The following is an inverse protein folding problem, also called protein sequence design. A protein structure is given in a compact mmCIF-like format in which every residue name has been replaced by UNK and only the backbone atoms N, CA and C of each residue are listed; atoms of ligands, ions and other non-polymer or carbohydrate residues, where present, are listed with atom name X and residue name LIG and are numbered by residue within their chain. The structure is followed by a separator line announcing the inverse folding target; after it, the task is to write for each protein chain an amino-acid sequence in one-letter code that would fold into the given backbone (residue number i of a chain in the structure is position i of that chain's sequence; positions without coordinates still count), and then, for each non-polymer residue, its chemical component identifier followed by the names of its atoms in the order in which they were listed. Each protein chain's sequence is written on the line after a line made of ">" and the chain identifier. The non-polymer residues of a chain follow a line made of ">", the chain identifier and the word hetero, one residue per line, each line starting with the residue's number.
data_IF_611810015504
#
_entry.id   IF_611810015504
#
_cell.length_a   1.000
_cell.length_b   1.000
_cell.length_c   1.000
_cell.angle_alpha   90.00
_cell.angle_beta   90.00
_cell.angle_gamma   90.00
#
_symmetry.space_group_name_H-M   'P 1'
#
loop_
_entity.id
_entity.type
_entity.pdbx_description
1 polymer ?
#
# COMPACT_ATOMS: atom_id res chain seq x y z
N UNK A 1 -11.50 25.63 -4.79
CA UNK A 1 -11.59 25.99 -3.13
C UNK A 1 -11.76 27.67 -2.92
N UNK A 2 -11.20 28.58 -2.86
CA UNK A 2 -11.40 29.89 -2.59
C UNK A 2 -12.62 30.03 -3.40
N UNK A 3 -12.64 29.63 -4.57
CA UNK A 3 -14.57 29.85 -4.91
C UNK A 3 -15.19 29.52 -3.55
N UNK A 4 -15.03 27.99 -3.10
CA UNK A 4 -16.02 27.47 -2.27
C UNK A 4 -16.25 28.12 -0.99
N UNK A 5 -14.74 28.14 -0.49
CA UNK A 5 -15.04 28.91 0.81
C UNK A 5 -16.06 30.22 0.66
N UNK A 6 -15.75 31.09 -0.53
CA UNK A 6 -16.44 32.11 -0.95
C UNK A 6 -18.27 32.34 -0.66
N UNK A 7 -18.37 31.06 -1.31
CA UNK A 7 -19.57 30.50 -1.58
C UNK A 7 -20.19 30.00 -0.40
N UNK A 8 -19.52 29.65 0.73
CA UNK A 8 -19.95 29.10 1.69
C UNK A 8 -19.98 30.10 3.18
N UNK A 9 -19.23 30.78 2.97
CA UNK A 9 -19.02 32.26 3.77
C UNK A 9 -18.49 31.98 4.97
N UNK A 10 -17.62 31.10 4.85
CA UNK A 10 -16.61 30.72 5.69
C UNK A 10 -14.98 29.56 5.78
N UNK A 11 -14.19 30.03 6.21
CA UNK A 11 -12.84 29.48 5.66
C UNK A 11 -12.69 27.95 6.45
N UNK A 12 -11.64 27.19 4.81
CA UNK A 12 -12.18 25.36 5.42
C UNK A 12 -10.73 25.19 5.40
N UNK A 13 -9.91 26.25 4.80
CA UNK A 13 -8.21 26.21 5.14
C UNK A 13 -7.84 27.40 6.15
N UNK A 14 -7.04 26.88 6.88
CA UNK A 14 -6.08 27.76 7.18
C UNK A 14 -4.55 27.86 6.61
N UNK A 15 -4.10 28.70 5.58
CA UNK A 15 -2.83 28.70 5.02
C UNK A 15 -2.07 29.25 5.83
N UNK A 16 -0.76 28.90 6.07
CA UNK A 16 0.54 29.59 6.51
C UNK A 16 1.49 29.24 5.31
N UNK A 17 2.79 29.98 5.55
CA UNK A 17 3.22 30.28 4.69
C UNK A 17 3.96 29.09 4.26
N UNK A 18 3.78 27.70 4.74
CA UNK A 18 4.42 26.71 4.85
C UNK A 18 4.07 25.24 4.67
N UNK A 19 2.21 25.61 5.35
CA UNK A 19 1.40 24.56 5.39
C UNK A 19 0.38 24.81 5.01
N UNK A 20 -0.41 24.32 4.68
CA UNK A 20 -2.18 23.83 4.52
C UNK A 20 -2.50 23.08 5.42
N UNK A 21 -3.53 23.12 6.45
CA UNK A 21 -4.91 22.67 7.43
C UNK A 21 -6.38 22.86 7.26
N UNK A 22 -7.22 21.77 7.35
CA UNK A 22 -8.24 21.92 7.31
C UNK A 22 -8.75 23.24 8.23
N UNK A 23 -9.69 24.02 8.43
CA UNK A 23 -10.04 24.72 9.72
C UNK A 23 -11.21 23.21 10.40
N UNK A 24 -11.59 23.48 12.16
CA UNK A 24 -12.81 22.25 12.59
C UNK A 24 -13.90 22.59 11.70
N UNK A 25 -14.50 23.49 10.97
CA UNK A 25 -15.58 23.55 10.11
C UNK A 25 -15.23 23.36 8.67
N UNK A 26 -13.58 22.29 8.31
CA UNK A 26 -13.08 22.27 7.04
C UNK A 26 -13.54 20.55 7.38
N UNK A 27 -12.63 20.49 8.41
CA UNK A 27 -13.17 18.95 8.72
C UNK A 27 -14.43 18.49 8.81
N UNK A 28 -15.02 18.65 10.03
CA UNK A 28 -16.79 18.68 9.55
C UNK A 28 -17.81 19.06 8.12
N UNK A 29 -17.28 19.80 7.12
CA UNK A 29 -17.56 20.32 5.73
C UNK A 29 -16.80 18.52 5.38
N UNK A 30 -15.40 18.65 4.97
CA UNK A 30 -14.86 17.51 4.41
C UNK A 30 -15.33 16.10 4.46
N UNK A 31 -15.90 15.61 5.88
CA UNK A 31 -16.55 14.14 6.32
C UNK A 31 -18.45 14.19 5.77
N UNK A 32 -18.86 15.50 5.65
CA UNK A 32 -19.86 15.80 5.41
C UNK A 32 -20.04 15.39 3.56
N UNK A 33 -18.93 15.82 3.28
CA UNK A 33 -19.12 15.65 1.51
C UNK A 33 -19.10 14.12 0.92
N UNK A 34 -17.63 13.68 1.94
CA UNK A 34 -18.04 12.34 2.16
C UNK A 34 -18.77 11.13 2.06
N UNK A 35 -19.51 11.97 2.64
CA UNK A 35 -21.22 10.89 3.01
C UNK A 35 -22.49 11.26 2.06
N UNK A 36 -21.96 12.45 1.45
CA UNK A 36 -22.91 12.92 0.53
C UNK A 36 -22.15 12.16 -1.29
N UNK A 37 -21.21 11.77 -1.15
CA UNK A 37 -20.22 11.44 -2.63
C UNK A 37 -21.09 9.98 -2.33
N UNK A 38 -20.43 9.32 -0.81
CA UNK A 38 -21.35 7.94 -0.93
C UNK A 38 -22.71 7.40 -0.87
N UNK A 39 -23.40 8.32 -0.79
CA UNK A 39 -25.09 8.27 -1.16
C UNK A 39 -24.96 8.39 -2.56
N UNK A 40 -24.28 9.28 -3.36
CA UNK A 40 -24.33 9.22 -4.79
C UNK A 40 -23.81 7.72 -5.60
N UNK A 41 -22.53 7.96 -4.86
CA UNK A 41 -22.26 6.35 -5.84
C UNK A 41 -22.88 4.76 -5.12
N UNK A 42 -23.22 4.93 -3.88
CA UNK A 42 -25.06 4.09 -3.55
C UNK A 42 -25.63 4.32 -4.66
N UNK A 43 -26.37 5.74 -4.77
CA UNK A 43 -27.53 5.50 -6.09
C UNK A 43 -27.18 5.16 -7.18
N UNK A 44 -26.25 5.90 -7.83
CA UNK A 44 -25.43 5.30 -9.59
C UNK A 44 -25.69 3.51 -9.56
N UNK A 45 -25.28 2.81 -8.19
CA UNK A 45 -25.12 1.51 -8.06
C UNK A 45 -26.31 0.78 -8.39
N UNK A 46 -28.05 1.74 -7.50
CA UNK A 46 -28.79 1.30 -7.47
C UNK A 46 -29.30 1.55 -9.39
N UNK A 47 -28.66 1.81 -9.70
CA UNK A 47 -29.22 2.26 -11.40
C UNK A 47 -28.27 0.89 -11.96
N UNK A 48 -27.08 0.74 -11.40
CA UNK A 48 -26.31 -0.65 -12.38
C UNK A 48 -26.79 -2.14 -12.38
N UNK A 49 -27.56 -2.08 -11.12
CA UNK A 49 -28.40 -3.16 -10.77
C UNK A 49 -29.75 -3.28 -11.63
N UNK A 50 -29.81 -2.20 -11.74
CA UNK A 50 -30.84 -2.38 -12.78
C UNK A 50 -30.72 -2.79 -14.37
N UNK A 51 -29.07 -2.50 -14.78
CA UNK A 51 -28.39 -3.00 -15.93
C UNK A 51 -27.62 -4.31 -15.82
N UNK A 52 -28.49 -5.66 -15.55
CA UNK A 52 -27.83 -6.63 -15.36
C UNK A 52 -26.95 -7.19 -14.98
N UNK A 53 -26.27 -8.41 -15.32
CA UNK A 53 -24.67 -8.45 -14.44
C UNK A 53 -23.61 -8.19 -15.06
N UNK A 54 -22.98 -7.78 -14.33
CA UNK A 54 -21.48 -7.01 -14.72
C UNK A 54 -20.86 -8.20 -15.98
N UNK A 55 -20.43 -7.02 -17.19
CA UNK A 55 -19.61 -7.54 -18.07
C UNK A 55 -18.54 -6.71 -18.78
N UNK A 56 -18.01 -7.16 -19.34
CA UNK A 56 -16.91 -6.49 -20.13
C UNK A 56 -15.61 -6.64 -19.59
N UNK A 57 -14.31 -6.05 -19.50
CA UNK A 57 -12.65 -6.18 -19.45
C UNK A 57 -12.51 -5.08 -18.55
N UNK A 58 -12.00 -5.40 -17.23
CA UNK A 58 -11.62 -4.91 -15.77
C UNK A 58 -10.04 -4.81 -15.98
N UNK A 59 -9.78 -3.69 -16.15
CA UNK A 59 -8.06 -3.66 -16.37
C UNK A 59 -7.64 -2.97 -14.87
N UNK A 60 -6.60 -3.70 -14.02
CA UNK A 60 -6.09 -3.55 -12.93
C UNK A 60 -4.88 -3.31 -12.62
N UNK A 61 -4.13 -2.85 -11.88
CA UNK A 61 -2.99 -2.30 -12.17
C UNK A 61 -2.60 -2.15 -10.25
N UNK A 62 -1.77 -3.50 -9.44
CA UNK A 62 -1.41 -4.00 -8.18
C UNK A 62 0.16 -3.67 -7.86
N UNK A 63 0.83 -3.17 -6.53
CA UNK A 63 1.52 -3.92 -6.14
C UNK A 63 2.20 -5.04 -6.42
N UNK A 64 3.49 -5.47 -6.89
CA UNK A 64 3.57 -7.27 -7.07
C UNK A 64 3.04 -8.29 -6.52
N UNK A 65 3.09 -8.19 -4.61
CA UNK A 65 3.55 -9.09 -3.63
C UNK A 65 1.69 -8.58 -3.58
N UNK A 66 1.42 -7.76 -3.34
CA UNK A 66 -0.09 -7.49 -2.94
C UNK A 66 -1.23 -8.14 -4.35
N UNK A 67 -0.74 -8.00 -5.19
CA UNK A 67 -1.16 -8.48 -6.58
C UNK A 67 -1.26 -10.06 -6.84
N UNK A 68 -0.34 -10.34 -6.01
CA UNK A 68 -0.24 -12.17 -6.18
C UNK A 68 -0.76 -12.82 -4.99
N UNK A 69 -0.81 -12.23 -4.08
CA UNK A 69 -1.37 -13.03 -2.39
C UNK A 69 -2.18 -12.61 -1.84
N UNK A 70 -2.75 -11.65 -2.24
CA UNK A 70 -4.13 -11.19 -2.06
C UNK A 70 -5.10 -10.60 -2.71
N UNK A 71 -4.45 -9.99 -4.09
CA UNK A 71 -5.92 -9.33 -5.20
C UNK A 71 -6.25 -10.62 -6.21
N UNK A 72 -5.33 -11.79 -6.80
CA UNK A 72 -5.48 -12.47 -7.79
C UNK A 72 -6.25 -13.58 -7.00
N UNK A 73 -6.07 -14.10 -5.81
CA UNK A 73 -6.94 -15.06 -5.11
C UNK A 73 -8.42 -14.59 -5.16
N UNK A 74 -8.73 -12.88 -4.51
CA UNK A 74 -9.91 -12.59 -4.58
C UNK A 74 -10.75 -12.37 -5.70
N UNK A 75 -9.62 -11.98 -6.99
CA UNK A 75 -9.91 -11.88 -8.25
C UNK A 75 -10.65 -13.40 -8.73
N UNK A 76 -10.17 -14.40 -8.60
CA UNK A 76 -10.59 -15.80 -8.45
C UNK A 76 -11.74 -16.25 -7.99
N UNK A 77 -12.33 -16.01 -6.68
CA UNK A 77 -13.70 -15.76 -5.95
C UNK A 77 -14.65 -14.46 -7.34
N UNK A 78 -14.16 -13.32 -7.16
CA UNK A 78 -15.09 -12.40 -8.34
C UNK A 78 -15.26 -13.29 -9.58
N UNK A 79 -14.35 -13.16 -10.54
CA UNK A 79 -14.40 -14.33 -11.64
C UNK A 79 -15.61 -15.47 -11.93
N UNK A 80 -15.82 -16.27 -10.70
CA UNK A 80 -16.81 -17.30 -10.80
C UNK A 80 -17.72 -16.61 -10.41
N UNK A 81 -18.32 -15.57 -9.71
CA UNK A 81 -19.42 -14.99 -9.46
C UNK A 81 -20.04 -13.89 -10.44
N UNK A 82 -19.12 -13.54 -11.33
CA UNK A 82 -19.32 -12.47 -12.58
C UNK A 82 -18.43 -13.39 -13.97
N UNK A 83 -18.99 -14.31 -14.92
CA UNK A 83 -17.84 -15.08 -15.77
C UNK A 83 -18.12 -13.96 -16.77
N UNK A 84 -19.36 -13.45 -17.41
CA UNK A 84 -19.02 -12.30 -18.56
C UNK A 84 -17.64 -10.88 -17.92
N UNK A 85 -16.97 -10.98 -17.05
CA UNK A 85 -16.27 -9.97 -16.39
C UNK A 85 -14.88 -10.46 -16.97
N UNK A 86 -13.92 -10.44 -17.80
CA UNK A 86 -12.41 -10.78 -18.54
C UNK A 86 -11.36 -9.53 -17.36
N UNK A 87 -10.34 -10.27 -16.97
CA UNK A 87 -9.96 -9.83 -15.92
C UNK A 87 -8.49 -9.27 -16.68
N UNK A 88 -7.60 -7.81 -16.57
CA UNK A 88 -6.49 -8.00 -17.29
C UNK A 88 -5.69 -7.36 -16.25
N UNK A 89 -4.68 -7.82 -15.73
CA UNK A 89 -4.29 -7.90 -14.33
C UNK A 89 -2.41 -7.41 -14.41
N UNK A 90 -2.17 -6.26 -14.02
CA UNK A 90 -0.59 -5.46 -14.56
C UNK A 90 -0.06 -4.98 -12.91
N UNK A 91 0.86 -6.30 -12.50
CA UNK A 91 1.52 -6.43 -11.58
C UNK A 91 3.04 -5.69 -11.25
N UNK A 92 3.24 -3.99 -10.54
CA UNK A 92 4.26 -3.82 -10.53
C UNK A 92 4.31 -2.96 -9.65
N UNK A 93 5.91 -2.62 -9.34
CA UNK A 93 6.15 -1.56 -8.01
C UNK A 93 5.91 -0.36 -8.60
N UNK A 94 6.47 0.09 -10.22
CA UNK A 94 5.80 1.80 -10.78
C UNK A 94 4.53 2.11 -10.68
N UNK A 95 5.02 3.55 -10.51
CA UNK A 95 3.08 3.81 -11.08
C UNK A 95 3.13 4.14 -12.23
N UNK A 96 2.23 3.71 -12.89
CA UNK A 96 2.15 3.86 -14.32
C UNK A 96 1.08 4.91 -14.32
N UNK A 97 0.73 5.31 -15.26
CA UNK A 97 -0.23 6.34 -15.45
C UNK A 97 -1.71 5.57 -16.06
N UNK A 98 -2.63 5.88 -15.01
CA UNK A 98 -3.68 5.42 -15.53
C UNK A 98 -4.61 5.87 -16.85
N UNK A 99 -4.27 7.00 -16.86
CA UNK A 99 -5.29 7.22 -18.57
C UNK A 99 -4.78 6.67 -19.75
N UNK A 100 -3.35 7.19 -19.61
CA UNK A 100 -2.11 6.84 -21.11
C UNK A 100 -2.46 5.23 -21.30
N UNK A 101 -2.57 4.52 -20.14
CA UNK A 101 -2.66 3.37 -20.60
C UNK A 101 -4.04 2.08 -20.31
N UNK A 102 -4.97 3.15 -19.99
CA UNK A 102 -6.62 2.80 -19.75
C UNK A 102 -6.46 1.73 -18.84
N UNK A 103 -6.16 2.00 -17.25
CA UNK A 103 -6.44 1.57 -16.63
C UNK A 103 -7.57 1.77 -16.04
N UNK A 104 -8.58 0.76 -15.63
CA UNK A 104 -9.98 1.72 -14.83
C UNK A 104 -9.82 1.42 -13.33
N UNK A 105 -8.68 0.55 -12.32
CA UNK A 105 -8.19 0.66 -10.99
C UNK A 105 -6.89 0.25 -11.06
N UNK A 106 -6.58 1.25 -9.40
CA UNK A 106 -4.75 0.75 -9.31
C UNK A 106 -4.94 0.88 -8.08
N UNK A 107 -4.44 -0.40 -7.16
CA UNK A 107 -4.56 -0.68 -6.34
C UNK A 107 -2.73 0.11 -6.01
N UNK A 108 -2.44 0.71 -4.90
CA UNK A 108 -0.82 1.39 -4.79
C UNK A 108 -1.09 1.20 -3.10
N UNK A 109 0.06 1.78 -2.76
CA UNK A 109 0.97 1.42 -1.14
C UNK A 109 1.14 3.05 -1.18
N UNK A 110 1.04 3.62 0.00
CA UNK A 110 1.39 4.72 0.42
C UNK A 110 0.07 6.23 0.19
N UNK A 111 0.04 7.32 0.19
CA UNK A 111 -0.51 8.34 -0.03
C UNK A 111 -0.55 8.70 -1.44
N UNK A 112 -1.66 8.93 -2.01
CA UNK A 112 -1.65 10.14 -3.68
C UNK A 112 -1.61 11.22 -3.50
N UNK A 113 -0.60 11.84 -4.18
CA UNK A 113 -0.84 13.27 -4.08
C UNK A 113 -2.00 13.98 -4.43
N UNK A 114 -2.12 14.88 -3.20
CA UNK A 114 -3.42 15.73 -3.19
C UNK A 114 -3.97 16.53 -4.82
N UNK A 115 -3.29 16.63 -5.94
CA UNK A 115 -3.04 16.83 -7.26
C UNK A 115 -3.32 15.96 -8.20
N UNK A 116 -3.50 14.61 -7.66
CA UNK A 116 -3.74 14.03 -8.48
C UNK A 116 -5.35 14.33 -8.57
N UNK A 117 -5.99 14.02 -10.20
CA UNK A 117 -7.34 14.13 -10.63
C UNK A 117 -8.40 12.80 -10.36
N UNK A 118 -7.59 11.40 -9.64
CA UNK A 118 -8.30 10.36 -9.36
C UNK A 118 -8.77 10.78 -8.23
N UNK A 119 -9.80 9.78 -7.54
CA UNK A 119 -10.96 9.21 -6.76
C UNK A 119 -10.22 8.26 -6.07
N UNK A 120 -9.50 8.18 -4.46
CA UNK A 120 -8.54 7.57 -4.11
C UNK A 120 -9.80 7.22 -2.71
N UNK A 121 -9.61 5.51 -2.37
CA UNK A 121 -10.19 5.37 -1.57
C UNK A 121 -9.33 4.27 -0.49
N UNK A 122 -8.87 4.74 0.80
CA UNK A 122 -8.58 3.90 1.80
C UNK A 122 -9.31 2.55 1.85
N UNK A 123 -8.53 1.70 2.00
CA UNK A 123 -7.92 0.37 2.09
C UNK A 123 -7.63 0.22 3.26
N UNK A 124 -7.61 -1.72 3.79
CA UNK A 124 -6.81 -2.06 5.18
C UNK A 124 -5.31 -1.72 4.96
N UNK A 125 -5.16 -1.63 6.53
CA UNK A 125 -3.66 -0.69 6.57
C UNK A 125 -3.16 -2.99 6.11
N UNK A 126 -1.74 -2.07 5.08
CA UNK A 126 -0.41 -3.35 4.14
C UNK A 126 0.49 -2.95 5.30
N UNK A 127 0.85 -4.18 6.38
CA UNK A 127 1.84 -4.71 7.30
C UNK A 127 2.69 -5.43 6.65
N UNK A 128 4.25 -4.64 7.37
CA UNK A 128 5.18 -5.59 7.17
C UNK A 128 5.85 -6.31 8.54
N UNK A 129 6.14 -7.48 7.97
CA UNK A 129 7.25 -8.27 9.09
C UNK A 129 8.84 -8.48 9.16
N UNK A 130 9.29 -8.59 10.12
CA UNK A 130 10.75 -8.65 10.02
C UNK A 130 10.92 -9.80 10.71
N UNK A 131 11.83 -11.03 9.60
CA UNK A 131 12.24 -12.30 9.58
C UNK A 131 12.92 -12.49 9.33
N UNK A 132 13.39 -14.16 9.78
CA UNK A 132 15.39 -14.35 9.23
C UNK A 132 14.79 -15.90 9.11
N UNK A 133 15.42 -16.69 8.67
CA UNK A 133 14.96 -18.43 8.61
C UNK A 133 16.18 -18.52 9.97
N UNK A 134 15.13 -19.94 10.16
CA UNK A 134 16.12 -20.38 12.01
C UNK A 134 17.82 -20.80 11.80
N UNK A 135 17.80 -20.87 10.51
CA UNK A 135 19.64 -21.40 10.43
C UNK A 135 19.95 -20.32 10.45
N UNK A 136 19.47 -18.68 9.67
CA UNK A 136 20.13 -17.46 9.97
C UNK A 136 20.73 -17.36 11.77
N UNK A 137 19.31 -17.50 12.54
CA UNK A 137 19.30 -17.14 13.63
C UNK A 137 20.41 -18.08 14.78
N UNK A 138 20.08 -19.25 14.09
CA UNK A 138 21.29 -20.40 15.32
C UNK A 138 22.48 -20.08 14.95
N UNK A 139 23.20 -18.94 13.65
CA UNK A 139 24.31 -18.69 13.57
C UNK A 139 24.70 -17.08 13.92
N UNK A 140 23.84 -16.48 14.18
CA UNK A 140 23.90 -15.25 13.94
C UNK A 140 23.25 -14.26 15.40
N UNK A 141 22.21 -15.38 16.29
CA UNK A 141 21.59 -14.50 17.14
C UNK A 141 20.24 -14.19 16.74
N UNK A 142 19.52 -13.95 17.70
CA UNK A 142 17.72 -13.29 17.56
C UNK A 142 18.12 -12.24 17.69
N UNK A 143 18.05 -11.26 17.42
CA UNK A 143 17.43 -9.30 17.57
C UNK A 143 16.23 -9.45 18.35
N UNK A 144 16.95 -8.59 19.50
CA UNK A 144 15.68 -8.81 20.24
C UNK A 144 15.22 -7.07 21.04
N UNK A 145 15.84 -6.53 20.42
CA UNK A 145 15.40 -4.81 20.19
C UNK A 145 15.78 -4.18 18.56
N UNK A 146 14.60 -3.35 17.88
CA UNK A 146 15.21 -2.86 16.81
C UNK A 146 16.80 -2.79 16.70
N UNK A 147 17.34 -1.92 17.18
CA UNK A 147 18.41 -1.51 17.05
C UNK A 147 19.62 -2.59 16.71
N UNK A 148 19.15 -3.91 17.19
CA UNK A 148 20.21 -4.97 16.93
C UNK A 148 20.13 -5.03 15.39
N UNK A 149 19.20 -5.10 14.85
CA UNK A 149 19.08 -5.24 12.94
C UNK A 149 20.20 -4.36 12.42
N UNK A 150 21.11 -3.67 13.34
CA UNK A 150 22.18 -2.48 12.41
C UNK A 150 23.24 -3.75 12.39
N UNK A 151 23.20 -4.97 13.59
CA UNK A 151 24.73 -5.85 13.50
C UNK A 151 24.38 -7.24 12.65
N UNK A 152 23.03 -6.78 11.99
CA UNK A 152 22.69 -8.16 10.79
C UNK A 152 22.58 -7.78 9.70
N UNK A 153 22.95 -8.84 8.89
CA UNK A 153 22.92 -8.87 7.49
C UNK A 153 21.35 -8.44 6.98
N UNK A 154 21.02 -7.25 6.78
CA UNK A 154 19.88 -7.07 6.40
C UNK A 154 19.62 -7.02 5.11
N UNK A 155 18.44 -8.01 4.45
CA UNK A 155 18.14 -7.68 2.97
C UNK A 155 17.35 -6.96 2.71
N UNK A 156 17.74 -5.96 1.59
CA UNK A 156 16.59 -4.61 2.04
C UNK A 156 15.56 -4.63 0.72
N UNK A 157 14.36 -4.03 0.73
CA UNK A 157 13.98 -3.35 -0.55
C UNK A 157 14.08 -2.52 -1.42
N UNK A 158 14.18 -2.43 -2.73
CA UNK A 158 14.07 -0.91 -3.44
C UNK A 158 13.04 -0.57 -3.96
N UNK A 159 13.06 0.19 -3.49
CA UNK A 159 11.49 1.04 -4.06
C UNK A 159 11.98 2.21 -4.90
N UNK A 160 10.78 2.35 -5.73
CA UNK A 160 11.27 2.90 -6.70
C UNK A 160 11.16 4.50 -5.95
N UNK A 161 12.03 5.62 -7.53
CA UNK A 161 12.47 6.81 -7.18
C UNK A 161 11.23 7.60 -6.97
N UNK A 162 10.96 8.69 -5.83
CA UNK A 162 9.95 9.36 -5.52
C UNK A 162 9.02 8.70 -4.64
N UNK A 163 9.24 7.52 -4.20
CA UNK A 163 8.59 6.71 -2.91
C UNK A 163 8.28 6.80 -1.66
N UNK A 164 7.79 7.17 -1.07
CA UNK A 164 7.96 7.85 0.71
C UNK A 164 8.75 6.74 1.26
N UNK A 165 9.08 5.09 0.44
CA UNK A 165 9.17 3.95 1.88
C UNK A 165 10.56 4.07 0.38
N UNK A 166 11.75 4.96 0.12
CA UNK A 166 12.87 4.84 -0.69
C UNK A 166 14.02 4.42 0.27
N UNK A 167 13.40 5.18 1.54
CA UNK A 167 15.02 5.05 2.26
C UNK A 167 15.05 3.64 3.16
N UNK A 168 14.12 2.82 2.76
CA UNK A 168 13.78 1.42 3.20
C UNK A 168 15.19 0.35 2.40
N UNK A 169 15.70 1.16 1.63
CA UNK A 169 17.02 0.50 1.35
C UNK A 169 18.14 0.47 1.83
N UNK A 170 18.12 1.54 3.18
CA UNK A 170 19.43 2.08 4.37
C UNK A 170 18.74 1.48 5.78
N UNK A 171 17.39 2.15 5.71
CA UNK A 171 16.70 2.55 7.36
C UNK A 171 15.28 1.91 7.00
N UNK A 172 15.37 1.49 8.16
CA UNK A 172 13.85 0.51 8.10
C UNK A 172 13.45 1.06 9.47
N UNK A 173 11.95 1.50 9.24
CA UNK A 173 11.08 2.05 9.91
C UNK A 173 10.35 2.01 10.72
N UNK A 174 9.80 1.49 12.18
CA UNK A 174 8.86 0.42 12.61
C UNK A 174 8.32 1.21 13.91
N UNK A 175 7.32 1.08 14.72
CA UNK A 175 6.65 1.48 15.65
C UNK A 175 6.51 0.99 16.15
N UNK A 176 6.99 0.92 17.84
CA UNK A 176 7.52 0.72 18.84
C UNK A 176 6.28 1.59 20.18
N UNK A 177 6.35 1.17 21.30
CA UNK A 177 5.18 1.55 21.87
C UNK A 177 5.71 2.97 22.24
N UNK A 178 6.79 3.83 22.19
CA UNK A 178 7.17 4.99 22.80
C UNK A 178 7.15 6.26 21.54
N UNK A 179 6.91 5.01 20.02
CA UNK A 179 6.70 5.83 18.88
C UNK A 179 7.04 5.05 18.08
N UNK A 180 7.51 6.07 16.67
CA UNK A 180 8.17 5.71 15.42
C UNK A 180 9.97 5.47 15.96
N UNK A 181 10.33 4.03 15.70
CA UNK A 181 11.53 3.72 15.55
C UNK A 181 12.66 4.17 14.03
N UNK A 182 13.68 4.29 13.67
CA UNK A 182 13.95 4.29 12.99
C UNK A 182 15.65 3.57 13.40
N UNK A 183 16.03 2.68 12.42
CA UNK A 183 16.93 1.75 12.24
C UNK A 183 17.76 1.82 11.08
N UNK A 184 18.85 2.26 11.14
CA UNK A 184 20.19 2.10 9.85
C UNK A 184 20.04 0.93 9.72
N UNK A 185 20.10 0.39 8.96
CA UNK A 185 20.39 -1.60 8.68
C UNK A 185 21.43 -1.19 6.62
N UNK A 186 22.39 -2.28 7.10
CA UNK A 186 23.25 -2.22 5.80
C UNK A 186 23.07 -4.20 5.67
N UNK A 187 23.60 -4.54 4.36
CA UNK A 187 23.80 -5.67 4.06
C UNK A 187 24.00 -6.31 2.57
N UNK A 188 24.39 -7.52 2.43
CA UNK A 188 24.82 -7.53 0.84
C UNK A 188 23.67 -8.16 0.05
N UNK A 189 22.50 -7.62 0.48
CA UNK A 189 21.41 -7.98 -1.02
C UNK A 189 20.19 -6.45 -0.73
N UNK A 190 19.97 -5.67 -1.71
CA UNK A 190 19.19 -5.07 -2.00
C UNK A 190 18.42 -5.52 -3.30
N UNK A 191 17.22 -5.69 -3.74
CA UNK A 191 16.29 -6.19 -4.77
C UNK A 191 14.96 -5.49 -4.81
N UNK A 192 14.30 -5.06 -5.77
CA UNK A 192 12.96 -4.36 -6.17
C UNK A 192 11.43 -5.71 -6.16
N UNK A 193 12.25 -6.63 -5.34
CA UNK A 193 10.85 -8.14 -5.65
C UNK A 193 11.11 -8.67 -4.12
N UNK A 194 10.06 -8.88 -3.37
CA UNK A 194 10.16 -9.48 -2.16
C UNK A 194 9.95 -10.93 -1.98
N UNK A 195 9.58 -11.45 -3.26
CA UNK A 195 9.73 -12.86 -3.55
C UNK A 195 11.35 -13.18 -3.57
N UNK A 196 12.55 -12.58 -4.09
CA UNK A 196 13.59 -12.62 -4.31
C UNK A 196 14.39 -12.45 -2.75
N UNK A 197 13.88 -11.27 -2.05
CA UNK A 197 14.16 -11.69 -0.81
C UNK A 197 14.16 -12.68 0.28
N UNK A 198 12.84 -13.29 -0.04
CA UNK A 198 12.16 -14.30 0.57
C UNK A 198 13.31 -15.42 0.35
N UNK A 199 13.12 -15.74 -1.05
CA UNK A 199 14.07 -16.50 -1.15
C UNK A 199 15.63 -17.21 -0.51
N UNK A 200 16.36 -15.43 -0.24
CA UNK A 200 17.45 -15.63 -0.14
C UNK A 200 17.04 -15.32 1.84
N UNK A 201 16.13 -15.01 2.17
CA UNK A 201 16.03 -15.21 3.38
C UNK A 201 15.91 -16.52 3.97
N UNK A 202 14.98 -17.28 3.54
CA UNK A 202 14.81 -18.89 3.10
C UNK A 202 16.19 -19.46 3.13
N UNK A 203 16.87 -19.23 2.80
CA UNK A 203 18.05 -19.92 2.47
C UNK A 203 19.26 -19.03 3.35
N UNK A 204 18.84 -18.61 4.56
CA UNK A 204 19.54 -18.30 5.51
C UNK A 204 20.89 -17.06 5.27
N UNK A 205 20.66 -16.20 4.39
CA UNK A 205 21.21 -15.03 3.49
C UNK A 205 21.19 -14.18 4.71
N UNK A 206 20.18 -13.63 5.08
CA UNK A 206 20.04 -12.27 6.46
C UNK A 206 18.55 -11.62 6.94
N UNK A 207 18.41 -10.86 7.57
CA UNK A 207 16.47 -10.89 7.74
C UNK A 207 16.39 -10.29 6.97
N UNK A 208 14.78 -9.67 6.75
CA UNK A 208 14.37 -9.26 5.19
C UNK A 208 13.17 -8.67 6.29
N UNK A 209 12.34 -7.72 5.95
CA UNK A 209 11.16 -7.20 6.23
C UNK A 209 10.36 -7.36 4.90
N UNK A 210 9.25 -8.27 5.25
CA UNK A 210 8.63 -8.39 3.83
C UNK A 210 6.79 -8.49 4.14
N UNK A 211 5.90 -8.28 3.54
CA UNK A 211 5.18 -8.53 3.51
C UNK A 211 3.94 -9.36 4.47
N UNK A 212 3.12 -9.44 5.04
CA UNK A 212 2.92 -10.30 6.45
C UNK A 212 2.07 -11.48 5.69
N UNK A 213 1.37 -11.16 4.05
CA UNK A 213 0.76 -12.01 3.36
C UNK A 213 1.29 -13.04 2.38
N UNK A 214 3.33 -12.45 2.22
CA UNK A 214 4.09 -13.44 1.74
C UNK A 214 4.68 -14.16 3.03
N UNK A 215 4.81 -14.14 4.15
CA UNK A 215 5.41 -15.04 5.11
C UNK A 215 4.76 -15.24 5.87
N UNK A 216 3.41 -15.43 6.78
CA UNK A 216 1.94 -15.64 6.98
C UNK A 216 2.71 -17.08 7.51
N UNK A 217 2.55 -17.96 6.37
CA UNK A 217 2.32 -19.18 6.53
C UNK A 217 3.85 -19.80 7.07
N UNK A 218 4.88 -19.44 6.71
CA UNK A 218 6.62 -20.16 7.06
C UNK A 218 6.41 -19.61 9.13
N UNK A 219 5.83 -18.33 9.01
CA UNK A 219 5.91 -17.71 10.54
C UNK A 219 5.24 -18.93 11.34
N UNK A 220 3.82 -19.23 10.66
CA UNK A 220 2.77 -20.31 11.17
C UNK A 220 3.89 -21.67 11.80
N UNK A 221 4.04 -22.06 10.66
CA UNK A 221 5.15 -23.63 10.47
C UNK A 221 6.67 -23.88 10.92
N UNK A 222 6.83 -22.76 11.27
CA UNK A 222 8.33 -22.22 12.12
C UNK A 222 9.12 -22.72 11.13
#
# INVERSE_FOLDING_TARGET
>A
MRALEQRLGVSLLQRTTRRQRLTEFGTAYYERCLEVLGLVAESEQLAEQAQGDPSGTLRITAPLTFGSEVLAPALAGFSLRFPEVKLDLVLTNQRLDMIDNGFDIAIRLGNIPQSSPLIARLMQDYTLTICAAPSYLARHGTPAHPEDLGAHNCLAFSYPAGDEWRTAGTQWRMTGPEGEVLVDVDGSMVANTSAGLYQAACAGMGVVMLPDALVQRDLQEG
#
